data_IF_205182282718
#
_entry.id   IF_205182282718
#
_cell.length_a   1.000
_cell.length_b   1.000
_cell.length_c   1.000
_cell.angle_alpha   90.00
_cell.angle_beta   90.00
_cell.angle_gamma   90.00
#
_symmetry.space_group_name_H-M   'P 1'
#
loop_
_entity.id
_entity.type
_entity.pdbx_description
1 polymer ?
#
# COMPACT_ATOMS: atom_id res chain seq x y z
N UNK A 1 19.09 -12.13 -14.82
CA UNK A 1 18.63 -13.07 -15.21
C UNK A 1 18.46 -14.17 -14.80
N UNK A 2 16.90 -14.04 -14.35
CA UNK A 2 16.20 -14.93 -13.45
C UNK A 2 16.48 -16.60 -14.50
N UNK A 3 16.95 -17.49 -14.40
CA UNK A 3 17.56 -18.58 -15.11
C UNK A 3 16.44 -19.98 -14.88
N UNK A 4 15.45 -19.37 -13.20
CA UNK A 4 14.90 -21.26 -13.47
C UNK A 4 13.88 -20.04 -13.53
N UNK A 5 13.10 -21.25 -15.27
CA UNK A 5 11.36 -21.30 -15.17
C UNK A 5 11.10 -22.42 -13.92
N UNK A 6 10.14 -22.09 -13.34
CA UNK A 6 9.73 -22.50 -12.81
C UNK A 6 8.32 -23.39 -13.61
N UNK A 7 8.21 -24.82 -13.91
CA UNK A 7 7.66 -25.13 -15.09
C UNK A 7 6.17 -24.61 -15.19
N UNK A 8 5.26 -24.26 -16.06
CA UNK A 8 3.80 -24.18 -15.94
C UNK A 8 2.98 -24.61 -14.69
N UNK A 9 3.01 -25.95 -15.34
CA UNK A 9 2.56 -27.47 -14.24
C UNK A 9 2.79 -27.13 -12.54
N UNK A 10 4.20 -26.94 -12.27
CA UNK A 10 4.44 -26.37 -10.66
C UNK A 10 3.75 -25.73 -10.39
N UNK A 11 3.37 -24.41 -10.82
CA UNK A 11 2.76 -23.20 -10.34
C UNK A 11 1.35 -23.29 -10.13
N UNK A 12 0.71 -24.19 -11.25
CA UNK A 12 -0.77 -24.85 -11.39
C UNK A 12 -1.07 -25.49 -9.89
N UNK A 13 -0.03 -26.73 -9.89
CA UNK A 13 -0.14 -27.63 -9.19
C UNK A 13 0.53 -27.06 -7.26
N UNK A 14 1.16 -26.23 -7.39
CA UNK A 14 1.23 -25.14 -6.04
C UNK A 14 -0.23 -24.88 -5.78
N UNK A 15 -0.75 -24.46 -6.77
CA UNK A 15 -2.46 -23.13 -6.57
C UNK A 15 -3.25 -24.73 -6.36
N UNK A 16 -3.06 -25.66 -6.25
CA UNK A 16 -4.12 -26.80 -6.28
C UNK A 16 -3.87 -27.20 -5.15
N UNK A 17 -2.52 -27.66 -4.53
CA UNK A 17 -2.26 -27.95 -3.30
C UNK A 17 -2.62 -27.67 -2.37
N UNK A 18 -2.40 -26.30 -2.58
CA UNK A 18 -3.15 -25.08 -1.31
C UNK A 18 -4.32 -24.80 -1.58
N UNK A 19 -5.22 -25.41 -2.15
CA UNK A 19 -6.86 -25.26 -2.15
C UNK A 19 -7.22 -24.42 -3.19
N UNK A 20 -6.28 -23.31 -3.62
CA UNK A 20 -7.03 -22.17 -4.02
C UNK A 20 -8.24 -22.62 -5.72
N UNK A 21 -8.94 -23.00 -5.77
CA UNK A 21 -9.67 -23.26 -6.65
C UNK A 21 -10.49 -21.95 -7.44
N UNK A 22 -9.99 -21.28 -7.34
CA UNK A 22 -10.34 -19.94 -8.40
C UNK A 22 -8.65 -19.50 -8.32
N UNK A 23 -8.87 -19.26 -9.77
CA UNK A 23 -7.68 -18.04 -9.97
C UNK A 23 -7.91 -17.43 -11.18
N UNK A 24 -8.02 -16.15 -11.07
CA UNK A 24 -7.68 -15.65 -11.87
C UNK A 24 -6.98 -14.67 -12.84
N UNK A 25 -6.21 -14.08 -12.47
CA UNK A 25 -5.00 -13.52 -12.83
C UNK A 25 -3.58 -13.87 -12.27
N UNK A 26 -2.56 -13.72 -12.54
CA UNK A 26 -1.27 -13.83 -12.40
C UNK A 26 -0.93 -12.44 -12.66
N UNK A 27 -0.39 -12.26 -11.80
CA UNK A 27 0.61 -10.53 -11.55
C UNK A 27 1.84 -10.86 -12.13
N UNK A 28 2.30 -10.21 -12.96
CA UNK A 28 3.88 -10.33 -13.28
C UNK A 28 4.75 -9.17 -12.63
N UNK A 29 5.15 -9.18 -11.66
CA UNK A 29 5.57 -7.95 -11.18
C UNK A 29 5.01 -6.98 -9.92
N UNK A 30 4.94 -6.14 -9.45
CA UNK A 30 3.97 -5.14 -9.31
C UNK A 30 4.92 -3.46 -9.35
N UNK A 31 4.20 -2.79 -10.65
CA UNK A 31 5.00 -1.04 -10.49
C UNK A 31 6.07 -1.08 -11.20
N UNK A 32 6.28 -1.99 -12.36
CA UNK A 32 7.97 -2.34 -12.47
C UNK A 32 8.73 -1.04 -13.22
N UNK A 33 7.80 0.33 -13.39
CA UNK A 33 8.05 1.22 -14.19
C UNK A 33 7.99 2.73 -13.36
N UNK A 34 7.59 2.37 -12.16
CA UNK A 34 8.23 3.42 -11.18
C UNK A 34 9.17 4.25 -12.01
N UNK A 35 9.26 5.77 -11.78
CA UNK A 35 10.40 6.57 -11.95
C UNK A 35 11.74 6.20 -11.18
N UNK A 36 11.17 6.11 -9.80
CA UNK A 36 11.66 5.92 -8.72
C UNK A 36 13.13 5.25 -9.10
N UNK A 37 12.28 3.84 -9.84
CA UNK A 37 13.30 2.65 -10.30
C UNK A 37 14.03 2.79 -11.49
N UNK A 38 14.19 3.77 -12.19
CA UNK A 38 14.75 4.40 -12.89
C UNK A 38 15.39 3.17 -13.96
N UNK A 39 14.26 2.85 -14.58
CA UNK A 39 14.02 2.04 -15.76
C UNK A 39 14.81 0.26 -14.76
N UNK A 40 14.79 -0.28 -13.73
CA UNK A 40 15.77 -0.79 -13.38
C UNK A 40 15.12 -2.36 -13.85
N UNK A 41 13.79 -2.23 -14.36
CA UNK A 41 12.89 -3.57 -14.91
C UNK A 41 12.23 -3.38 -16.65
N UNK A 42 12.53 -2.57 -16.77
CA UNK A 42 12.28 -2.28 -18.34
C UNK A 42 12.18 -3.61 -19.38
N UNK A 43 13.54 -4.18 -19.23
CA UNK A 43 13.89 -5.26 -20.44
C UNK A 43 13.61 -6.63 -20.03
N UNK A 44 13.41 -6.78 -18.48
CA UNK A 44 12.81 -8.26 -17.77
C UNK A 44 11.10 -8.46 -17.79
N UNK A 45 10.57 -7.19 -17.65
CA UNK A 45 9.01 -7.44 -17.58
C UNK A 45 8.39 -7.62 -18.32
N UNK A 46 8.24 -7.16 -19.81
CA UNK A 46 7.83 -8.42 -20.52
C UNK A 46 7.89 -9.53 -21.00
N UNK A 47 9.42 -9.79 -21.57
CA UNK A 47 10.02 -11.59 -21.20
C UNK A 47 9.06 -12.44 -20.36
N UNK A 48 9.04 -11.56 -19.09
CA UNK A 48 8.58 -12.13 -17.64
C UNK A 48 7.34 -12.75 -18.14
N UNK A 49 6.26 -11.20 -18.81
CA UNK A 49 4.78 -11.40 -18.97
C UNK A 49 4.56 -12.61 -20.15
N UNK A 50 5.52 -12.61 -21.02
CA UNK A 50 5.03 -13.51 -22.54
C UNK A 50 5.13 -15.32 -21.58
N UNK A 51 6.33 -15.23 -21.07
CA UNK A 51 6.51 -16.25 -20.60
C UNK A 51 5.64 -17.18 -19.34
N UNK A 52 5.04 -16.39 -18.57
CA UNK A 52 3.79 -16.69 -17.51
C UNK A 52 2.96 -17.30 -18.25
N UNK A 53 2.09 -16.25 -19.30
CA UNK A 53 1.07 -16.61 -20.35
C UNK A 53 1.05 -17.49 -21.06
N UNK A 54 2.48 -17.67 -21.74
CA UNK A 54 2.68 -19.36 -22.81
C UNK A 54 2.37 -20.49 -21.42
N UNK A 55 3.35 -20.38 -20.21
CA UNK A 55 3.41 -21.15 -19.58
C UNK A 55 1.86 -21.42 -19.02
N UNK A 56 0.83 -20.60 -18.93
CA UNK A 56 -0.55 -21.15 -18.47
C UNK A 56 -1.32 -21.18 -19.81
N UNK A 57 -1.00 -21.23 -20.90
CA UNK A 57 -1.34 -21.69 -22.38
C UNK A 57 -1.31 -22.72 -22.67
N UNK A 58 0.02 -23.13 -22.32
CA UNK A 58 0.70 -24.83 -22.28
C UNK A 58 -0.37 -25.93 -21.05
N UNK A 59 -0.40 -24.97 -20.39
CA UNK A 59 -1.35 -26.15 -18.76
C UNK A 59 -2.56 -26.23 -19.41
N UNK A 60 -3.10 -25.67 -20.17
CA UNK A 60 -4.35 -25.40 -20.72
C UNK A 60 -5.34 -24.32 -19.72
N UNK A 61 -4.90 -23.73 -18.86
CA UNK A 61 -5.54 -23.19 -18.06
C UNK A 61 -5.46 -21.49 -18.55
N UNK A 62 -5.16 -20.83 -19.80
CA UNK A 62 -4.58 -19.64 -19.67
C UNK A 62 -5.74 -19.03 -20.85
N UNK A 63 -6.85 -19.67 -21.05
CA UNK A 63 -8.25 -18.99 -21.22
C UNK A 63 -9.14 -18.71 -20.39
N UNK A 64 -8.83 -19.10 -18.60
CA UNK A 64 -9.44 -18.77 -17.49
C UNK A 64 -8.75 -17.81 -16.61
N UNK A 65 -7.19 -18.42 -16.60
CA UNK A 65 -5.92 -17.46 -16.16
C UNK A 65 -5.03 -16.77 -16.86
N UNK A 66 -5.42 -15.66 -16.92
CA UNK A 66 -4.93 -14.73 -17.13
C UNK A 66 -3.13 -13.55 -16.48
N UNK A 67 -2.32 -13.91 -17.48
CA UNK A 67 -1.02 -12.90 -16.43
C UNK A 67 -1.49 -11.72 -17.16
N UNK A 68 -0.72 -10.66 -16.13
CA UNK A 68 -0.95 -8.84 -16.72
C UNK A 68 -0.30 -8.55 -15.56
N UNK A 69 0.60 -7.06 -15.63
CA UNK A 69 1.34 -6.44 -15.25
C UNK A 69 0.48 -5.02 -14.18
N UNK A 70 0.25 -5.25 -13.15
CA UNK A 70 -0.24 -4.17 -12.21
C UNK A 70 1.35 -2.94 -11.94
N UNK A 71 0.24 -2.14 -12.58
CA UNK A 71 1.42 -0.74 -13.07
C UNK A 71 0.90 0.40 -12.15
N UNK A 72 2.08 1.28 -11.58
CA UNK A 72 1.06 1.94 -11.03
C UNK A 72 0.99 3.64 -12.26
N UNK A 73 -0.08 4.32 -11.79
CA UNK A 73 -0.44 5.43 -12.76
C UNK A 73 0.23 6.39 -13.04
N UNK A 74 1.55 6.63 -12.43
CA UNK A 74 3.07 6.68 -13.19
C UNK A 74 3.32 6.69 -14.26
N UNK A 75 2.95 5.49 -15.33
CA UNK A 75 2.85 4.97 -16.39
C UNK A 75 2.70 5.67 -17.10
N UNK A 76 1.91 6.80 -17.15
CA UNK A 76 0.96 7.77 -18.21
C UNK A 76 0.85 9.34 -17.70
N UNK A 77 0.22 9.68 -18.40
CA UNK A 77 -0.06 11.45 -18.21
C UNK A 77 -0.67 12.08 -19.11
N UNK A 78 -0.86 13.61 -18.84
CA UNK A 78 -1.30 14.41 -20.00
C UNK A 78 0.08 15.18 -19.91
N UNK A 79 -0.23 15.80 -21.46
CA UNK A 79 0.70 16.95 -21.44
C UNK A 79 0.88 17.53 -20.22
N UNK A 80 1.69 18.69 -19.89
CA UNK A 80 1.84 19.57 -19.19
C UNK A 80 1.18 21.11 -19.61
N UNK A 81 1.08 21.20 -21.25
CA UNK A 81 0.54 21.96 -22.25
C UNK A 81 -0.77 21.77 -21.82
N UNK A 82 -1.31 20.83 -21.80
CA UNK A 82 -2.23 20.28 -22.63
C UNK A 82 -3.33 19.83 -21.02
N UNK A 83 -3.48 19.80 -19.85
CA UNK A 83 -3.43 18.70 -18.68
C UNK A 83 -4.93 18.07 -18.64
N UNK A 84 -5.06 17.36 -19.58
CA UNK A 84 -7.00 17.12 -19.95
C UNK A 84 -6.65 15.51 -20.13
N UNK A 85 -8.13 14.57 -19.60
CA UNK A 85 -7.59 13.17 -19.95
C UNK A 85 -7.81 12.69 -21.44
N UNK A 86 -8.17 13.55 -22.54
CA UNK A 86 -8.23 12.87 -23.33
C UNK A 86 -6.91 13.29 -24.38
N UNK A 87 -5.85 13.95 -23.88
CA UNK A 87 -4.58 13.87 -24.20
C UNK A 87 -3.64 12.95 -23.25
N UNK A 88 -3.91 12.08 -22.55
CA UNK A 88 -3.37 10.93 -22.15
C UNK A 88 -2.73 10.41 -22.95
N UNK A 89 -1.53 10.25 -22.45
CA UNK A 89 -0.12 9.06 -23.45
C UNK A 89 0.44 8.46 -22.05
N UNK A 90 0.92 7.14 -22.86
CA UNK A 90 2.12 6.65 -22.13
C UNK A 90 3.14 7.20 -21.91
N UNK A 91 4.15 7.47 -21.18
CA UNK A 91 5.73 8.02 -20.69
C UNK A 91 6.40 7.80 -21.44
N UNK A 92 7.16 8.71 -22.48
CA UNK A 92 7.88 8.54 -23.57
C UNK A 92 8.78 7.55 -23.82
N UNK A 93 9.46 7.41 -22.09
CA UNK A 93 10.90 7.01 -21.74
C UNK A 93 10.46 5.38 -21.55
N UNK A 94 9.22 4.90 -21.74
CA UNK A 94 8.93 3.48 -21.34
C UNK A 94 7.42 3.30 -23.31
N UNK A 95 6.89 3.89 -23.31
CA UNK A 95 6.04 4.20 -24.70
C UNK A 95 6.23 3.29 -25.42
N UNK A 96 7.58 2.33 -25.83
CA UNK A 96 7.83 1.28 -26.76
C UNK A 96 7.44 0.28 -25.70
N UNK A 97 7.87 -0.22 -24.82
CA UNK A 97 7.37 -1.27 -23.77
C UNK A 97 6.20 -1.07 -23.30
N UNK A 98 5.76 0.04 -23.23
CA UNK A 98 3.59 -0.30 -22.99
C UNK A 98 3.10 -0.30 -24.37
N UNK A 99 3.21 -0.13 -25.59
CA UNK A 99 2.95 -0.67 -26.86
C UNK A 99 2.87 -2.41 -26.68
N UNK A 100 4.03 -2.46 -26.24
CA UNK A 100 4.33 -4.15 -26.47
C UNK A 100 3.57 -4.70 -25.49
N UNK A 101 3.34 -4.48 -24.52
CA UNK A 101 2.77 -5.12 -23.06
C UNK A 101 1.21 -5.01 -23.60
N UNK A 102 0.93 -3.83 -23.86
CA UNK A 102 -0.67 -3.54 -24.24
C UNK A 102 -0.90 -4.46 -25.37
N UNK A 103 -0.07 -4.76 -26.51
CA UNK A 103 -0.20 -5.30 -27.25
C UNK A 103 -0.63 -6.71 -27.22
N UNK A 104 0.30 -7.33 -26.62
CA UNK A 104 0.53 -8.81 -25.79
C UNK A 104 -0.92 -9.50 -25.02
N UNK A 105 -0.74 -8.28 -23.86
CA UNK A 105 -2.50 -8.69 -23.04
C UNK A 105 -3.83 -8.42 -23.95
N UNK A 106 -3.79 -7.94 -25.52
CA UNK A 106 -5.03 -8.04 -25.94
C UNK A 106 -4.94 -8.71 -26.92
N UNK A 107 -4.06 -9.78 -27.32
CA UNK A 107 -3.45 -10.71 -28.50
C UNK A 107 -4.28 -11.60 -27.17
N UNK A 108 -3.80 -11.77 -26.13
CA UNK A 108 -4.41 -13.30 -25.11
C UNK A 108 -5.82 -12.57 -23.96
N UNK A 109 -6.55 -11.33 -24.36
CA UNK A 109 -7.65 -11.50 -23.90
C UNK A 109 -7.45 -11.25 -22.73
N UNK A 110 -6.32 -10.57 -22.27
CA UNK A 110 -6.03 -10.28 -20.59
C UNK A 110 -5.80 -8.68 -20.27
N UNK A 111 -6.22 -8.52 -19.00
CA UNK A 111 -6.86 -7.14 -18.57
C UNK A 111 -5.56 -6.61 -18.51
N UNK A 112 -5.80 -4.97 -18.79
CA UNK A 112 -4.74 -4.09 -18.26
C UNK A 112 -5.04 -3.50 -16.88
N UNK A 113 -3.90 -3.70 -16.16
CA UNK A 113 -3.71 -3.93 -14.15
C UNK A 113 -3.50 -2.42 -13.74
N UNK A 114 -4.14 -1.52 -13.68
CA UNK A 114 -3.63 -0.40 -12.89
C UNK A 114 -3.72 0.22 -11.25
N UNK A 115 -2.85 0.56 -10.52
CA UNK A 115 -2.79 1.20 -9.47
C UNK A 115 -3.16 2.71 -9.44
N UNK A 116 -4.11 3.49 -8.91
CA UNK A 116 -4.93 4.58 -8.84
C UNK A 116 -4.59 4.95 -7.36
N UNK A 117 -4.16 6.01 -7.21
CA UNK A 117 -4.39 6.48 -5.89
C UNK A 117 -4.74 8.39 -5.66
N UNK A 118 -5.49 8.63 -5.32
CA UNK A 118 -6.02 10.13 -5.50
C UNK A 118 -5.51 10.59 -4.31
N UNK A 119 -4.99 9.94 -2.86
CA UNK A 119 -4.13 10.41 -1.89
C UNK A 119 -2.78 10.89 -2.82
N UNK A 120 -1.87 10.41 -3.39
CA UNK A 120 -0.77 10.82 -3.83
C UNK A 120 -0.74 12.17 -4.70
N UNK A 121 -2.14 12.41 -5.10
CA UNK A 121 -2.11 13.65 -5.90
C UNK A 121 -1.91 14.74 -4.33
N UNK A 122 -2.83 14.88 -3.23
CA UNK A 122 -2.40 15.96 -2.24
C UNK A 122 -0.76 15.28 -1.64
N UNK A 123 -0.43 14.26 -1.44
CA UNK A 123 0.97 14.00 -1.10
C UNK A 123 1.45 14.96 -2.00
N UNK A 124 1.71 14.40 -3.65
CA UNK A 124 2.83 15.25 -3.90
C UNK A 124 2.71 16.98 -4.43
N UNK A 125 1.32 17.54 -4.04
CA UNK A 125 1.37 18.95 -4.78
C UNK A 125 -0.17 19.45 -3.39
N UNK A 126 0.85 20.09 -2.60
CA UNK A 126 0.30 21.34 -1.68
C UNK A 126 -0.87 22.08 -1.80
N UNK A 127 -0.79 21.80 -2.78
CA UNK A 127 -2.31 23.11 -3.84
C UNK A 127 -3.01 22.26 -4.55
N UNK A 128 -2.49 20.93 -4.64
CA UNK A 128 -3.68 20.09 -5.41
C UNK A 128 -5.08 19.94 -4.55
N UNK A 129 -6.31 20.53 -5.19
CA UNK A 129 -7.47 20.97 -4.42
C UNK A 129 -8.03 19.66 -3.79
N UNK A 130 -8.34 19.79 -2.33
CA UNK A 130 -8.79 18.61 -1.34
C UNK A 130 -10.18 17.96 -1.82
N UNK A 131 -11.10 18.95 -2.57
CA UNK A 131 -12.68 18.48 -2.61
C UNK A 131 -12.05 17.24 -3.86
N UNK A 132 -11.54 17.99 -5.01
CA UNK A 132 -10.93 17.19 -6.59
C UNK A 132 -10.51 16.05 -6.20
N UNK A 133 -9.95 15.51 -5.14
CA UNK A 133 -9.26 14.08 -4.71
C UNK A 133 -10.41 13.21 -4.12
N UNK A 134 -11.68 13.55 -4.09
CA UNK A 134 -12.89 12.99 -3.44
C UNK A 134 -14.21 13.16 -4.65
N UNK A 135 -14.89 12.50 -4.59
CA UNK A 135 -16.15 11.86 -5.82
C UNK A 135 -17.23 13.30 -5.16
N UNK A 136 -16.96 14.25 -4.54
CA UNK A 136 -18.12 15.17 -4.04
C UNK A 136 -18.59 16.68 -4.96
N UNK A 137 -17.43 16.42 -6.14
CA UNK A 137 -17.55 17.70 -7.24
C UNK A 137 -16.62 18.52 -6.90
N UNK A 138 -16.17 19.30 -7.59
CA UNK A 138 -15.86 20.33 -7.61
C UNK A 138 -15.80 22.01 -7.92
N UNK A 139 -15.44 22.66 -7.25
CA UNK A 139 -16.12 24.13 -8.27
C UNK A 139 -15.50 24.08 -9.09
N UNK A 140 -14.43 23.71 -9.52
CA UNK A 140 -14.16 24.10 -10.99
C UNK A 140 -13.07 22.83 -11.55
N UNK A 141 -14.21 21.72 -12.17
CA UNK A 141 -13.81 20.72 -13.03
C UNK A 141 -13.02 20.70 -13.93
N UNK A 142 -12.19 19.59 -14.14
CA UNK A 142 -11.77 19.69 -15.49
C UNK A 142 -12.27 19.32 -16.48
N UNK A 143 -12.69 19.99 -17.47
CA UNK A 143 -13.29 20.38 -18.74
C UNK A 143 -12.32 19.41 -19.32
N UNK A 144 -13.15 18.54 -20.47
CA UNK A 144 -12.22 18.24 -21.87
C UNK A 144 -13.19 17.44 -22.82
N UNK A 145 -13.40 18.60 -23.85
CA UNK A 145 -14.06 18.00 -24.57
C UNK A 145 -15.97 17.99 -24.53
N UNK A 146 -16.42 18.53 -23.42
CA UNK A 146 -17.51 18.93 -22.75
C UNK A 146 -17.51 18.13 -21.78
N UNK A 147 -16.70 16.91 -21.66
CA UNK A 147 -16.85 15.99 -20.49
C UNK A 147 -16.46 16.93 -19.27
N UNK A 148 -17.29 16.84 -18.08
CA UNK A 148 -16.63 17.58 -16.79
C UNK A 148 -16.22 16.45 -15.77
N UNK A 149 -15.31 16.44 -15.43
CA UNK A 149 -14.14 15.35 -14.55
C UNK A 149 -14.35 15.99 -13.13
N UNK A 150 -14.82 15.15 -12.18
CA UNK A 150 -15.29 16.16 -11.46
C UNK A 150 -14.44 15.70 -10.01
N UNK A 151 -13.58 14.51 -10.39
CA UNK A 151 -12.69 14.19 -9.29
C UNK A 151 -11.76 13.54 -10.12
N UNK A 152 -10.31 12.77 -9.60
CA UNK A 152 -9.01 12.77 -10.29
C UNK A 152 -9.10 11.14 -10.26
N UNK A 153 -10.22 10.82 -9.67
CA UNK A 153 -10.07 9.21 -9.68
C UNK A 153 -10.68 8.81 -11.40
N UNK A 154 -12.06 9.24 -12.18
CA UNK A 154 -12.13 9.39 -13.13
C UNK A 154 -11.12 9.97 -13.98
N UNK A 155 -10.63 11.55 -13.93
CA UNK A 155 -9.44 11.59 -14.87
C UNK A 155 -8.60 10.93 -15.02
N UNK A 156 -8.05 10.38 -13.59
CA UNK A 156 -6.66 9.53 -13.93
C UNK A 156 -6.85 8.41 -15.04
N UNK A 157 -8.26 7.85 -14.34
CA UNK A 157 -8.52 6.17 -15.33
C UNK A 157 -9.16 6.85 -17.21
N UNK A 158 -9.80 7.72 -17.16
CA UNK A 158 -9.95 8.09 -18.28
C UNK A 158 -9.25 9.13 -19.25
N UNK A 159 -8.10 9.57 -18.40
CA UNK A 159 -6.19 9.65 -19.18
C UNK A 159 -5.45 8.02 -19.59
N UNK A 160 -5.98 7.41 -19.03
CA UNK A 160 -4.97 5.74 -19.37
C UNK A 160 -6.26 4.95 -20.45
N UNK A 161 -7.54 5.65 -20.65
CA UNK A 161 -8.17 5.41 -21.63
C UNK A 161 -7.82 6.13 -22.78
N UNK A 162 -7.61 6.66 -22.74
CA UNK A 162 -7.31 8.11 -23.93
C UNK A 162 -6.00 7.11 -24.07
N UNK A 163 -4.66 7.02 -23.10
CA UNK A 163 -3.58 6.34 -23.72
C UNK A 163 -3.39 5.31 -24.53
N UNK A 164 -4.64 4.47 -23.91
CA UNK A 164 -4.89 2.88 -24.91
C UNK A 164 -5.85 3.52 -26.23
N UNK A 165 -6.53 4.57 -25.97
CA UNK A 165 -6.84 4.82 -26.80
C UNK A 165 -6.01 4.77 -28.14
N UNK A 166 -5.31 5.89 -28.12
CA UNK A 166 -4.00 6.32 -28.77
C UNK A 166 -3.03 5.04 -29.37
N UNK A 167 -3.48 3.77 -28.54
CA UNK A 167 -2.47 2.42 -29.24
C UNK A 167 -3.86 1.83 -29.98
N UNK A 168 -4.68 2.32 -30.16
CA UNK A 168 -5.93 1.42 -30.75
C UNK A 168 -6.58 0.25 -30.30
N UNK A 169 -6.43 0.23 -28.27
CA UNK A 169 -6.90 -0.24 -27.54
C UNK A 169 -7.97 0.39 -26.50
N UNK A 170 -8.82 1.14 -26.98
CA UNK A 170 -9.63 1.51 -26.55
C UNK A 170 -10.46 0.39 -26.21
N UNK A 171 -11.29 0.07 -25.43
CA UNK A 171 -12.49 -1.06 -24.97
C UNK A 171 -11.59 -2.43 -24.47
N UNK A 172 -10.41 -2.36 -24.35
CA UNK A 172 -9.85 -3.10 -23.43
C UNK A 172 -9.98 -3.12 -21.90
N UNK A 173 -10.03 -4.24 -21.27
CA UNK A 173 -10.54 -4.41 -19.85
C UNK A 173 -9.54 -3.90 -19.15
N UNK A 174 -10.15 -2.65 -18.04
CA UNK A 174 -9.19 -2.39 -17.08
C UNK A 174 -9.49 -2.90 -15.51
N UNK A 175 -8.53 -3.59 -15.23
CA UNK A 175 -8.51 -3.43 -13.10
C UNK A 175 -7.99 -2.64 -12.55
N UNK A 176 -8.21 -1.89 -11.68
CA UNK A 176 -7.88 -1.27 -10.72
C UNK A 176 -7.19 -1.96 -9.68
N UNK A 177 -5.99 -2.19 -9.66
CA UNK A 177 -5.36 -3.54 -9.09
C UNK A 177 -5.21 -2.84 -7.28
N UNK A 178 -5.00 -1.65 -7.34
CA UNK A 178 -4.84 -0.92 -5.79
C UNK A 178 -5.54 0.64 -5.71
N UNK A 179 -6.27 0.95 -4.78
CA UNK A 179 -6.76 1.50 -4.57
C UNK A 179 -7.31 2.04 -3.31
N UNK A 180 -7.01 3.30 -2.31
CA UNK A 180 -6.93 3.83 -1.15
C UNK A 180 -6.68 4.94 -0.14
N UNK A 181 -6.47 5.05 0.83
CA UNK A 181 -6.21 5.83 1.69
C UNK A 181 -5.66 5.62 2.95
N UNK A 182 -4.62 6.43 2.97
CA UNK A 182 -3.99 6.17 4.61
C UNK A 182 -4.52 6.61 5.64
N UNK A 183 -4.21 5.83 7.11
CA UNK A 183 -5.31 6.61 7.77
C UNK A 183 -4.61 7.59 8.37
N UNK A 184 -3.34 7.35 8.49
CA UNK A 184 -2.24 8.25 9.36
C UNK A 184 -1.23 8.34 8.94
N UNK A 185 -0.09 9.01 9.48
CA UNK A 185 1.69 8.97 8.78
C UNK A 185 1.65 10.06 7.77
N UNK A 186 0.37 11.33 7.46
CA UNK A 186 0.84 12.77 6.50
C UNK A 186 -0.67 13.31 7.00
N UNK A 187 -0.35 14.58 6.59
CA UNK A 187 -2.23 15.95 7.42
C UNK A 187 -2.49 15.30 6.85
N UNK A 188 -2.66 14.26 5.23
CA UNK A 188 -3.88 14.12 4.81
C UNK A 188 -4.47 12.42 4.49
N UNK A 189 -3.25 12.01 5.46
CA UNK A 189 -4.02 10.98 5.97
C UNK A 189 -4.57 10.71 7.52
N UNK A 190 -5.72 10.16 7.14
CA UNK A 190 -6.82 10.27 8.60
C UNK A 190 -7.81 9.54 8.02
N UNK A 191 -8.27 8.86 9.28
CA UNK A 191 -9.38 8.35 9.24
C UNK A 191 -11.08 8.80 8.80
N UNK A 192 -11.19 10.10 8.79
CA UNK A 192 -12.30 10.89 8.02
C UNK A 192 -12.21 10.89 6.48
N UNK A 193 -10.95 11.08 6.11
CA UNK A 193 -10.79 11.22 4.13
C UNK A 193 -10.75 9.46 3.62
N UNK A 194 -10.31 8.20 4.66
CA UNK A 194 -10.37 7.20 4.08
C UNK A 194 -11.35 7.00 4.09
N UNK A 195 -12.13 7.01 5.03
CA UNK A 195 -13.96 6.80 5.45
C UNK A 195 -14.96 7.50 4.44
N UNK A 196 -14.27 8.89 3.58
CA UNK A 196 -14.41 9.53 2.56
C UNK A 196 -14.60 8.33 1.57
N UNK A 197 -13.35 8.61 0.78
CA UNK A 197 -13.21 8.31 -0.64
C UNK A 197 -13.46 6.71 -0.59
N UNK A 198 -12.63 5.89 0.33
CA UNK A 198 -13.49 4.39 0.04
C UNK A 198 -14.75 4.27 0.41
N UNK A 199 -15.52 4.52 1.89
CA UNK A 199 -16.73 4.16 1.86
C UNK A 199 -18.10 4.70 1.49
N UNK A 200 -17.68 6.16 1.59
CA UNK A 200 -19.02 7.37 1.30
C UNK A 200 -18.81 7.38 -0.34
N UNK A 201 -17.76 7.48 -1.00
CA UNK A 201 -18.14 7.29 -2.19
C UNK A 201 -17.52 6.36 -3.59
N UNK A 202 -16.27 5.80 -3.51
CA UNK A 202 -15.81 5.17 -3.96
C UNK A 202 -17.08 3.38 -4.07
N UNK A 203 -17.31 3.27 -2.86
CA UNK A 203 -18.52 2.09 -2.64
C UNK A 203 -19.88 2.02 -3.50
N UNK A 204 -19.99 3.47 -2.90
CA UNK A 204 -21.61 3.64 -3.65
C UNK A 204 -21.09 3.74 -5.14
N UNK A 205 -20.33 4.43 -5.80
CA UNK A 205 -20.16 4.37 -7.16
C UNK A 205 -19.81 3.03 -8.38
N UNK A 206 -19.48 2.34 -7.44
CA UNK A 206 -19.35 0.68 -7.99
C UNK A 206 -20.65 0.45 -7.89
N UNK A 207 -20.87 0.13 -6.52
CA UNK A 207 -22.42 -0.21 -6.43
C UNK A 207 -23.16 -0.47 -7.30
N UNK A 208 -23.31 1.17 -7.88
CA UNK A 208 -24.24 2.03 -8.80
C UNK A 208 -23.72 1.39 -10.60
N UNK A 209 -22.52 0.57 -10.17
CA UNK A 209 -22.28 0.50 -11.35
C UNK A 209 -21.75 1.69 -12.63
N UNK A 210 -21.75 2.78 -11.93
CA UNK A 210 -21.41 3.83 -12.45
C UNK A 210 -20.28 3.94 -13.63
N UNK A 211 -19.07 3.84 -13.10
CA UNK A 211 -18.06 3.67 -14.14
C UNK A 211 -17.29 5.15 -14.20
N UNK A 212 -16.40 5.50 -15.30
CA UNK A 212 -15.99 6.66 -15.50
C UNK A 212 -17.31 7.75 -16.74
N UNK A 213 -16.66 8.26 -17.41
CA UNK A 213 -17.32 9.16 -18.35
C UNK A 213 -17.11 8.44 -19.56
N UNK A 214 -15.84 7.85 -19.74
CA UNK A 214 -15.48 7.07 -21.40
C UNK A 214 -15.49 5.96 -20.66
N UNK A 215 -15.80 5.05 -19.63
CA UNK A 215 -16.00 3.76 -19.80
C UNK A 215 -17.58 4.04 -18.27
N UNK A 216 -18.11 4.00 -18.69
CA UNK A 216 -19.55 4.10 -17.76
C UNK A 216 -19.45 1.99 -17.48
N UNK A 217 -20.32 1.94 -16.48
CA UNK A 217 -20.84 0.68 -16.12
C UNK A 217 -19.66 0.18 -14.81
N UNK A 218 -19.11 -1.21 -14.83
CA UNK A 218 -18.77 -2.25 -14.16
C UNK A 218 -17.24 -2.13 -14.20
N UNK A 219 -16.55 -1.61 -12.91
CA UNK A 219 -14.80 -1.43 -12.83
C UNK A 219 -14.51 -2.53 -11.92
N UNK A 220 -14.24 -3.63 -12.47
CA UNK A 220 -13.31 -4.27 -11.12
C UNK A 220 -11.97 -3.31 -10.48
N UNK A 221 -12.10 -3.34 -9.25
CA UNK A 221 -11.26 -2.88 -8.35
C UNK A 221 -11.13 -3.03 -7.15
N UNK A 222 -10.00 -3.26 -6.72
CA UNK A 222 -9.66 -4.14 -5.61
C UNK A 222 -9.08 -2.61 -4.31
N UNK A 223 -9.50 -2.96 -3.23
CA UNK A 223 -8.97 -2.14 -2.10
C UNK A 223 -7.64 -2.48 -1.30
N UNK A 224 -6.66 -1.39 -1.51
CA UNK A 224 -5.42 -1.76 -0.80
C UNK A 224 -5.54 -0.75 0.44
N UNK A 225 -5.12 -1.27 1.59
CA UNK A 225 -4.94 -2.65 1.97
C UNK A 225 -5.66 -3.16 3.59
N UNK A 226 -5.56 -4.43 3.41
CA UNK A 226 -6.74 -5.26 4.44
C UNK A 226 -6.01 -4.79 5.95
N UNK A 227 -5.03 -4.91 5.94
CA UNK A 227 -4.32 -4.12 7.51
C UNK A 227 -3.17 -3.40 7.43
N UNK A 228 -3.30 -2.31 8.47
CA UNK A 228 -2.22 -1.70 8.41
C UNK A 228 -0.92 -2.59 9.07
N UNK A 229 0.47 -2.26 7.77
CA UNK A 229 1.75 -3.39 7.85
C UNK A 229 2.90 -2.51 8.70
N UNK A 230 3.12 -3.04 9.77
CA UNK A 230 3.84 -2.30 10.63
C UNK A 230 5.21 -2.39 9.69
N UNK A 231 6.00 -3.56 9.01
CA UNK A 231 7.26 -3.86 8.69
C UNK A 231 7.24 -3.31 7.20
N UNK A 232 6.14 -2.52 6.92
CA UNK A 232 6.48 -1.68 5.45
C UNK A 232 7.16 -0.70 4.87
N UNK A 233 7.89 -0.95 4.25
CA UNK A 233 8.81 0.58 3.80
C UNK A 233 8.18 1.89 3.72
N UNK A 234 8.94 2.64 4.77
CA UNK A 234 8.58 3.71 4.86
C UNK A 234 9.29 5.13 3.73
N UNK A 235 9.96 3.97 2.75
CA UNK A 235 10.83 4.89 1.90
C UNK A 235 10.02 6.21 0.94
N UNK A 236 8.99 5.85 0.49
CA UNK A 236 7.87 6.48 -0.30
C UNK A 236 7.27 7.78 0.75
N UNK A 237 7.03 7.29 2.34
CA UNK A 237 6.54 8.36 3.10
C UNK A 237 5.93 7.24 4.03
N UNK A 238 6.25 8.40 5.60
CA UNK A 238 5.46 7.52 6.62
C UNK A 238 3.89 7.03 6.86
N UNK A 239 3.15 7.49 5.80
CA UNK A 239 1.90 7.17 5.39
C UNK A 239 1.40 5.71 4.91
N UNK A 240 2.73 4.91 4.38
CA UNK A 240 2.83 3.76 4.35
C UNK A 240 2.40 2.53 4.82
N UNK A 241 2.60 2.50 6.46
CA UNK A 241 2.12 1.59 7.09
C UNK A 241 0.40 1.93 7.38
N UNK A 242 -0.32 2.62 7.23
CA UNK A 242 -1.24 3.49 7.38
C UNK A 242 -2.38 2.84 6.47
N UNK A 243 -2.18 2.09 5.48
CA UNK A 243 -3.39 1.78 4.52
C UNK A 243 -4.31 0.62 4.62
N UNK A 244 -4.50 0.37 5.56
CA UNK A 244 -5.25 -0.85 6.42
C UNK A 244 -6.58 -0.31 6.32
N UNK A 245 -7.63 -0.67 5.74
CA UNK A 245 -9.20 -1.02 6.32
C UNK A 245 -9.03 -1.59 7.57
N UNK A 246 -8.43 -2.10 8.15
CA UNK A 246 -8.48 -2.88 9.82
C UNK A 246 -6.91 -2.37 10.00
N UNK A 247 -7.07 -2.50 11.86
CA UNK A 247 -5.45 -2.16 12.28
C UNK A 247 -4.77 -3.74 12.00
N UNK A 248 -3.36 -3.09 12.55
CA UNK A 248 -2.74 -4.87 12.95
C UNK A 248 -3.79 -6.02 13.57
N UNK A 249 -4.27 -5.43 14.28
CA UNK A 249 -5.18 -6.55 15.57
C UNK A 249 -6.39 -7.04 14.69
N UNK A 250 -6.92 -6.82 13.38
CA UNK A 250 -8.03 -7.03 12.64
C UNK A 250 -9.30 -6.19 13.45
N UNK A 251 -8.83 -4.90 13.70
CA UNK A 251 -10.14 -4.03 14.03
C UNK A 251 -10.42 -3.38 13.23
N UNK A 252 -11.98 -3.22 12.84
CA UNK A 252 -11.70 -1.92 11.82
C UNK A 252 -11.54 -0.57 12.10
N UNK A 253 -10.87 0.08 11.38
CA UNK A 253 -10.32 1.49 11.61
C UNK A 253 -11.64 2.60 11.28
N UNK A 254 -12.83 2.67 10.33
CA UNK A 254 -13.99 3.23 10.73
C UNK A 254 -14.94 2.75 9.92
N UNK A 255 -16.06 3.22 10.00
CA UNK A 255 -16.84 2.78 9.35
C UNK A 255 -17.23 2.78 7.48
N UNK A 256 -17.71 1.24 7.19
CA UNK A 256 -17.57 0.67 5.84
C UNK A 256 -18.65 0.05 5.38
N UNK A 257 -19.64 0.48 4.23
CA UNK A 257 -20.82 -0.52 3.88
C UNK A 257 -20.24 -0.85 2.61
N UNK A 258 -19.86 -2.02 2.67
CA UNK A 258 -19.33 -2.94 1.04
C UNK A 258 -20.68 -3.22 0.33
N UNK A 259 -21.93 -2.96 0.82
CA UNK A 259 -23.20 -2.87 -0.61
C UNK A 259 -22.91 -1.77 -0.69
N UNK A 260 -22.10 -0.41 -0.93
CA UNK A 260 -22.44 1.14 -1.34
C UNK A 260 -23.55 1.69 -1.16
N UNK A 261 -24.92 1.26 -0.07
CA UNK A 261 -25.62 2.09 0.32
C UNK A 261 -25.94 2.81 1.28
N UNK A 262 -23.97 3.35 1.70
CA UNK A 262 -23.71 4.12 2.68
C UNK A 262 -24.51 3.75 4.28
N UNK A 263 -24.89 3.05 4.75
CA UNK A 263 -24.90 2.27 5.68
C UNK A 263 -24.07 2.76 7.02
N UNK A 264 -24.11 3.72 8.28
CA UNK A 264 -22.78 3.52 9.34
C UNK A 264 -22.73 2.71 9.90
N UNK A 265 -22.08 1.20 9.81
CA UNK A 265 -21.35 0.06 10.08
C UNK A 265 -20.17 0.20 9.39
N UNK A 266 -19.60 -0.77 10.93
CA UNK A 266 -18.15 -0.95 11.12
C UNK A 266 -18.22 -2.22 10.25
N UNK A 267 -17.07 -2.93 9.77
CA UNK A 267 -16.89 -3.92 8.88
C UNK A 267 -16.45 -5.16 10.25
N UNK A 268 -16.84 -6.04 10.11
CA UNK A 268 -16.57 -6.85 11.00
C UNK A 268 -15.30 -7.73 11.65
N UNK A 269 -14.59 -6.97 12.75
CA UNK A 269 -13.20 -7.48 13.30
C UNK A 269 -13.04 -8.65 13.44
N UNK A 270 -11.65 -9.16 13.75
CA UNK A 270 -11.22 -10.43 13.72
C UNK A 270 -11.44 -10.54 15.54
N UNK A 271 -12.23 -12.13 15.63
CA UNK A 271 -12.40 -12.46 16.60
C UNK A 271 -11.15 -13.29 17.41
N UNK A 272 -10.76 -13.29 19.08
CA UNK A 272 -10.40 -13.86 19.46
C UNK A 272 -9.21 -13.56 19.66
N UNK A 273 -8.79 -12.50 19.12
CA UNK A 273 -7.43 -11.87 19.12
C UNK A 273 -6.79 -11.65 20.68
N UNK A 274 -5.68 -12.65 20.72
CA UNK A 274 -4.95 -12.28 22.17
C UNK A 274 -4.01 -11.43 22.22
N UNK A 275 -3.89 -10.10 22.80
CA UNK A 275 -2.86 -9.09 23.09
C UNK A 275 -2.28 -9.70 23.82
N UNK A 276 -0.84 -8.72 24.08
CA UNK A 276 0.20 -9.03 24.93
C UNK A 276 -0.51 -8.73 26.62
N UNK A 277 0.19 -8.36 27.40
CA UNK A 277 -0.49 -7.94 29.46
C UNK A 277 -0.48 -6.63 28.56
N UNK A 278 -1.28 -6.25 29.38
CA UNK A 278 -1.50 -4.57 29.94
C UNK A 278 -0.19 -3.66 30.09
N UNK A 279 0.75 -3.53 29.49
CA UNK A 279 2.21 -2.97 29.58
C UNK A 279 2.35 -2.38 29.47
N UNK A 280 3.03 -0.64 29.56
CA UNK A 280 3.46 0.06 28.34
C UNK A 280 4.89 0.60 28.83
N UNK A 281 5.67 0.63 28.25
CA UNK A 281 6.59 1.30 28.37
C UNK A 281 7.12 2.89 28.40
N UNK A 282 7.37 3.44 29.28
CA UNK A 282 7.57 5.03 29.13
C UNK A 282 8.57 5.63 29.42
N UNK A 283 8.97 6.74 29.07
CA UNK A 283 10.13 7.36 29.35
C UNK A 283 9.67 8.30 31.37
N UNK A 284 11.04 7.76 32.28
CA UNK A 284 10.83 8.01 33.45
C UNK A 284 11.18 9.50 33.60
N UNK A 285 10.05 9.94 34.51
CA UNK A 285 9.71 11.30 34.95
C UNK A 285 11.03 12.14 35.85
N UNK A 286 11.41 10.72 36.45
CA UNK A 286 12.79 11.22 37.27
C UNK A 286 13.79 11.27 36.95
N UNK A 287 14.18 10.88 35.59
CA UNK A 287 15.33 10.41 34.60
C UNK A 287 16.30 12.16 34.55
N UNK A 288 17.19 12.17 35.22
CA UNK A 288 18.32 12.73 35.51
C UNK A 288 19.36 13.76 33.99
N UNK A 289 19.16 12.59 33.72
CA UNK A 289 20.57 12.69 32.62
C UNK A 289 19.80 12.31 31.17
N UNK A 290 19.46 13.13 30.25
CA UNK A 290 19.18 13.05 29.53
C UNK A 290 19.59 12.83 27.90
N UNK A 291 21.20 13.31 28.16
CA UNK A 291 22.02 13.18 26.77
C UNK A 291 22.16 12.21 26.02
N UNK A 292 21.54 11.03 26.28
CA UNK A 292 21.34 9.60 25.60
C UNK A 292 19.84 9.52 25.14
N UNK A 293 19.18 10.39 25.28
CA UNK A 293 17.61 10.35 24.78
C UNK A 293 17.39 10.00 23.62
N UNK A 294 17.57 11.18 22.78
CA UNK A 294 17.44 11.14 21.10
C UNK A 294 18.56 9.78 20.77
N UNK A 295 19.52 9.35 21.20
CA UNK A 295 19.83 8.56 20.51
C UNK A 295 19.02 6.87 20.95
N UNK A 296 18.90 6.81 22.51
CA UNK A 296 17.47 5.86 22.06
C UNK A 296 16.49 6.15 21.58
N UNK A 297 15.36 7.43 21.10
CA UNK A 297 14.79 7.56 20.72
C UNK A 297 14.87 6.99 19.31
N UNK A 298 16.17 7.35 18.40
CA UNK A 298 16.57 6.97 17.02
C UNK A 298 16.69 5.46 17.13
N UNK A 299 17.33 4.98 18.25
CA UNK A 299 17.06 3.29 18.34
C UNK A 299 15.66 2.86 18.40
N UNK A 300 15.22 2.54 19.18
CA UNK A 300 13.76 2.43 19.15
C UNK A 300 12.97 2.45 17.85
N UNK A 301 12.81 3.96 17.42
CA UNK A 301 12.21 3.70 16.17
C UNK A 301 13.19 3.24 14.88
N UNK A 302 13.91 2.88 14.88
CA UNK A 302 15.06 2.20 13.99
C UNK A 302 14.69 0.85 13.82
N UNK A 303 13.96 0.16 14.98
CA UNK A 303 13.50 -1.22 15.05
C UNK A 303 12.10 -1.34 15.45
N UNK A 304 10.90 -0.32 15.42
CA UNK A 304 9.58 -0.30 15.31
C UNK A 304 9.10 0.47 14.57
N UNK A 305 7.63 0.97 14.58
CA UNK A 305 6.85 1.48 14.31
C UNK A 305 6.86 3.38 14.82
N UNK A 306 7.65 3.99 14.39
CA UNK A 306 7.28 5.12 14.90
C UNK A 306 6.40 6.72 13.81
N UNK A 307 6.20 5.82 13.04
CA UNK A 307 5.93 6.89 11.70
C UNK A 307 4.80 7.87 12.23
N UNK A 308 4.05 7.48 13.08
CA UNK A 308 3.05 8.25 13.87
C UNK A 308 3.05 9.44 14.66
N UNK A 309 4.29 9.42 15.01
CA UNK A 309 5.06 10.62 15.15
C UNK A 309 5.12 11.91 14.34
N UNK A 310 4.74 11.36 13.02
CA UNK A 310 5.64 12.31 11.73
C UNK A 310 4.56 13.53 11.72
N UNK A 311 4.78 14.49 11.08
CA UNK A 311 4.13 15.79 11.02
C UNK A 311 2.69 15.45 10.15
N UNK A 312 1.75 15.96 11.06
CA UNK A 312 0.41 16.19 10.66
C UNK A 312 -0.28 14.37 11.12
N UNK A 313 0.60 13.69 11.64
CA UNK A 313 0.10 12.03 12.21
C UNK A 313 -0.38 12.32 13.26
N UNK A 314 -1.16 11.10 14.14
CA UNK A 314 -2.12 11.12 14.87
C UNK A 314 -1.52 11.23 16.12
N UNK A 315 -0.23 10.71 16.24
CA UNK A 315 0.93 11.22 17.45
C UNK A 315 1.66 12.45 17.27
N UNK A 316 1.95 13.22 16.01
CA UNK A 316 2.32 14.33 15.98
C UNK A 316 2.00 15.93 17.77
N UNK A 317 0.92 15.51 18.11
CA UNK A 317 0.38 16.60 19.14
C UNK A 317 1.20 16.00 20.55
N UNK A 318 2.03 14.81 20.43
CA UNK A 318 3.19 14.62 21.60
C UNK A 318 3.69 15.98 22.14
N UNK A 319 4.25 16.14 23.50
CA UNK A 319 5.38 17.00 23.78
C UNK A 319 6.75 15.78 23.76
N UNK A 320 7.52 16.23 24.20
CA UNK A 320 9.33 15.65 24.34
C UNK A 320 8.92 13.93 25.04
N UNK A 321 7.87 14.54 26.15
CA UNK A 321 8.13 13.25 26.87
C UNK A 321 7.01 11.74 26.57
N UNK A 322 6.29 12.35 25.82
CA UNK A 322 4.86 11.80 25.34
C UNK A 322 5.78 10.88 23.89
N UNK A 323 6.88 12.13 22.99
CA UNK A 323 7.17 11.17 22.18
C UNK A 323 8.05 10.38 22.27
N UNK A 324 9.28 10.72 23.26
CA UNK A 324 9.94 9.38 23.86
C UNK A 324 9.11 8.45 24.27
N UNK A 325 8.14 8.21 25.39
CA UNK A 325 7.71 7.49 25.50
C UNK A 325 6.77 6.45 24.46
N UNK A 326 6.37 7.19 23.35
CA UNK A 326 5.88 6.29 22.27
C UNK A 326 7.14 5.43 21.45
N UNK A 327 8.04 6.39 21.50
CA UNK A 327 9.31 5.45 20.53
C UNK A 327 9.37 4.38 21.49
N UNK A 328 9.64 4.25 22.61
CA UNK A 328 9.93 3.71 23.97
C UNK A 328 8.94 2.11 23.82
N UNK A 329 7.29 2.93 23.85
CA UNK A 329 5.94 1.89 23.72
C UNK A 329 6.58 1.17 22.53
N UNK A 330 6.38 1.73 21.41
CA UNK A 330 6.90 0.99 19.88
C UNK A 330 7.93 -0.12 19.87
N UNK A 331 8.82 0.12 20.43
CA UNK A 331 9.74 -0.93 20.51
C UNK A 331 9.54 -2.09 21.44
N UNK A 332 9.05 -1.37 22.90
CA UNK A 332 8.80 -2.88 24.07
C UNK A 332 7.42 -3.69 23.15
N UNK A 333 6.42 -3.31 22.51
CA UNK A 333 5.78 -3.81 22.18
C UNK A 333 5.92 -5.40 20.90
N UNK A 334 7.19 -4.63 19.58
CA UNK A 334 7.54 -5.13 18.26
C UNK A 334 8.51 -6.27 19.52
N UNK A 335 9.21 -6.01 20.85
CA UNK A 335 10.42 -6.86 21.17
C UNK A 335 9.21 -8.08 21.70
N UNK A 336 8.04 -8.11 22.18
CA UNK A 336 6.74 -8.91 23.10
C UNK A 336 6.87 -8.52 24.68
N UNK A 337 7.42 -7.49 24.52
CA UNK A 337 7.43 -6.91 26.00
C UNK A 337 8.78 -7.54 27.02
N UNK A 338 9.66 -7.81 26.47
CA UNK A 338 10.65 -8.37 27.33
C UNK A 338 11.33 -8.16 28.11
N UNK A 339 11.85 -8.35 29.54
CA UNK A 339 12.12 -7.49 30.45
C UNK A 339 13.26 -6.09 30.15
N UNK A 340 14.21 -6.37 29.18
CA UNK A 340 15.26 -5.80 29.00
C UNK A 340 14.74 -4.67 27.67
N UNK A 341 13.70 -5.09 27.72
CA UNK A 341 13.17 -4.29 25.83
C UNK A 341 12.59 -2.72 26.37
N UNK A 342 12.78 -2.88 27.59
CA UNK A 342 12.08 -1.16 28.40
C UNK A 342 13.50 -0.66 28.99
N UNK A 343 14.60 -0.37 28.85
CA UNK A 343 15.36 -0.22 29.89
C UNK A 343 15.97 1.55 29.22
N UNK A 344 16.66 1.34 27.75
CA UNK A 344 16.68 2.37 27.15
C UNK A 344 18.25 3.16 27.84
N UNK A 345 18.81 2.36 28.56
CA UNK A 345 19.88 2.96 29.73
C UNK A 345 19.62 3.60 30.72
N UNK A 346 18.50 3.43 31.22
CA UNK A 346 17.95 3.61 32.41
C UNK A 346 17.11 4.55 32.21
N UNK A 347 16.94 5.13 31.13
CA UNK A 347 15.81 6.34 30.79
C UNK A 347 14.26 5.90 31.03
N UNK A 348 13.74 4.65 30.92
CA UNK A 348 12.37 4.28 30.64
C UNK A 348 12.08 3.26 31.83
N UNK A 349 10.73 3.30 31.92
CA UNK A 349 10.24 2.74 32.87
C UNK A 349 8.72 1.58 32.62
N UNK A 350 8.78 0.16 32.93
CA UNK A 350 7.43 0.11 32.72
C UNK A 350 6.19 0.07 33.37
N UNK A 351 5.28 0.45 33.28
CA UNK A 351 4.21 0.86 33.60
C UNK A 351 2.71 0.03 32.79
N UNK A 352 2.11 -0.07 33.96
CA UNK A 352 0.43 -1.10 33.92
C UNK A 352 -0.58 0.40 33.83
N UNK A 353 -0.15 1.51 33.74
CA UNK A 353 -1.31 2.56 33.61
C UNK A 353 -1.07 2.95 31.69
N UNK A 354 -2.00 3.16 31.37
CA UNK A 354 -2.41 3.35 29.98
C UNK A 354 -2.24 5.01 29.92
N UNK A 355 -0.83 5.04 29.13
CA UNK A 355 -0.68 6.49 29.20
C UNK A 355 -0.58 6.62 27.23
N UNK A 356 -1.91 6.04 27.11
CA UNK A 356 -2.29 6.52 25.41
C UNK A 356 -3.26 8.05 25.59
N UNK A 357 -3.49 8.75 24.35
CA UNK A 357 -3.51 10.60 24.81
C UNK A 357 -4.96 10.07 23.67
N UNK A 358 -5.84 11.16 23.79
CA UNK A 358 -7.06 11.24 23.25
C UNK A 358 -7.10 10.95 21.68
N UNK A 359 -6.10 10.86 21.06
CA UNK A 359 -5.44 11.73 19.43
C UNK A 359 -4.79 10.36 19.28
N UNK A 360 -3.57 9.71 20.02
CA UNK A 360 -2.55 9.14 19.94
C UNK A 360 -2.63 8.09 20.88
N UNK A 361 -3.12 6.62 20.33
CA UNK A 361 -2.52 5.31 20.83
C UNK A 361 -1.49 4.46 20.89
N UNK A 362 -1.37 4.42 22.20
CA UNK A 362 -0.33 3.56 22.31
C UNK A 362 -0.73 2.00 22.39
N UNK A 363 -0.10 1.68 21.54
CA UNK A 363 -0.79 0.11 20.88
C UNK A 363 -0.29 -0.76 22.39
N UNK A 364 -0.92 -1.95 22.04
CA UNK A 364 -0.18 -3.41 22.86
C UNK A 364 -0.54 -4.21 22.19
N UNK A 365 0.63 -5.53 21.64
CA UNK A 365 0.99 -5.73 20.43
C UNK A 365 0.21 -7.13 20.45
N UNK A 366 -0.31 -7.70 19.52
CA UNK A 366 -0.75 -9.67 19.31
C UNK A 366 0.07 -10.29 20.15
N UNK A 367 0.23 -11.46 20.78
CA UNK A 367 0.28 -12.75 20.73
C UNK A 367 0.83 -13.70 19.44
N UNK A 368 2.45 -13.20 19.46
CA UNK A 368 3.01 -13.57 18.05
C UNK A 368 2.11 -15.34 18.19
N UNK A 369 1.79 -15.44 17.26
CA UNK A 369 1.79 -17.30 16.97
C UNK A 369 2.82 -17.63 16.89
N UNK A 370 3.09 -18.92 17.12
CA UNK A 370 3.94 -20.05 17.29
C UNK A 370 4.68 -20.28 15.88
N UNK A 371 3.66 -19.86 14.80
CA UNK A 371 4.69 -20.21 13.47
C UNK A 371 5.19 -19.04 12.92
N UNK A 372 5.09 -17.82 13.57
CA UNK A 372 6.11 -17.15 13.13
C UNK A 372 7.65 -17.44 13.53
N UNK A 373 7.85 -18.26 14.92
CA UNK A 373 8.55 -18.74 15.32
C UNK A 373 9.68 -19.63 14.75
N UNK A 374 9.57 -19.16 13.31
CA UNK A 374 10.31 -20.03 12.48
C UNK A 374 11.73 -19.71 12.52
N UNK A 375 12.30 -19.81 13.02
CA UNK A 375 13.78 -20.07 12.99
C UNK A 375 14.84 -19.36 12.48
N UNK A 376 14.27 -17.60 12.07
CA UNK A 376 15.00 -16.92 11.38
C UNK A 376 16.04 -16.33 12.37
N UNK A 377 16.40 -16.25 13.79
CA UNK A 377 16.94 -16.38 14.42
C UNK A 377 18.65 -16.25 14.72
N UNK A 378 18.45 -17.60 14.15
CA UNK A 378 19.76 -18.55 13.81
C UNK A 378 20.16 -18.54 12.79
N UNK A 379 20.11 -18.14 11.50
CA UNK A 379 21.34 -18.22 10.63
C UNK A 379 21.64 -16.65 10.57
N UNK A 380 21.29 -15.83 10.21
CA UNK A 380 21.87 -14.38 10.44
C UNK A 380 23.32 -13.72 11.13
N UNK A 381 23.39 -14.42 12.54
CA UNK A 381 24.21 -14.39 13.43
C UNK A 381 25.81 -15.32 12.68
N UNK A 382 25.60 -16.57 12.19
CA UNK A 382 26.56 -17.10 11.66
C UNK A 382 27.39 -16.66 10.64
N UNK A 383 26.52 -16.21 9.44
CA UNK A 383 27.47 -15.20 8.56
C UNK A 383 28.28 -14.05 8.57
N UNK A 384 28.20 -13.33 9.64
CA UNK A 384 28.75 -12.21 9.80
C UNK A 384 30.18 -12.78 10.20
N UNK A 385 30.34 -13.45 11.35
CA UNK A 385 31.82 -14.31 11.59
C UNK A 385 32.58 -14.71 10.84
N UNK A 386 31.89 -15.43 9.71
CA UNK A 386 32.85 -15.89 8.73
C UNK A 386 33.37 -14.83 7.40
N UNK A 387 33.19 -13.86 7.57
CA UNK A 387 33.24 -12.63 6.82
C UNK A 387 34.55 -12.10 7.25
N UNK A 388 34.98 -11.98 8.28
CA UNK A 388 35.63 -11.25 9.25
C UNK A 388 37.44 -11.71 9.29
N UNK A 389 37.69 -12.88 8.62
CA UNK A 389 38.45 -13.35 8.89
C UNK A 389 39.71 -13.85 7.29
N UNK A 390 39.08 -13.24 6.15
CA UNK A 390 39.42 -13.05 4.63
C UNK A 390 40.19 -11.93 4.09
N UNK A 391 39.86 -10.78 4.49
CA UNK A 391 40.17 -9.68 4.49
C UNK A 391 41.91 -9.26 5.28
N UNK A 392 43.24 -10.30 5.40
CA UNK A 392 43.85 -9.80 6.10
C UNK A 392 45.32 -10.59 5.63
N UNK A 393 45.30 -10.21 4.02
CA UNK A 393 47.07 -10.81 3.58
C UNK A 393 46.85 -9.98 2.58
#
# INVERSE_FOLDING_TARGET
>A
MAINKLPPKDVVQLLKDNGINKVKYVAVGNEPFLTSYNNSFVNTTFPALQNIQNALNEAGVGDSIKATVPLNADVYGSPTENPVPSAGTFRTDISGQMTQIVQFLSQNKAPFTINIYPFLSLYANEHFPVDYAFFDGVTNPITDNGIQYENVFDANFDTLVSALKALGFGDMTIIVGEVGWPTDGDKNANINYAATEGGRRLLPKLAGNKGTPLRPGYIEVYLFGLIDEDAKSIAPGNFERHWGIFRYDGQPKFSMDLSGQQLDKYLVGAQNVQYLPKKWCMLRQDARDLSKLAENINFACTFSDCTALGYGSSCNGLDANGNASYAFNMYFQVQGQRDLSCNFEGLAVVTDQNISQPNCNFPIQIVASSSSSSKLSQVVYLAFLTASVFLSI
#
